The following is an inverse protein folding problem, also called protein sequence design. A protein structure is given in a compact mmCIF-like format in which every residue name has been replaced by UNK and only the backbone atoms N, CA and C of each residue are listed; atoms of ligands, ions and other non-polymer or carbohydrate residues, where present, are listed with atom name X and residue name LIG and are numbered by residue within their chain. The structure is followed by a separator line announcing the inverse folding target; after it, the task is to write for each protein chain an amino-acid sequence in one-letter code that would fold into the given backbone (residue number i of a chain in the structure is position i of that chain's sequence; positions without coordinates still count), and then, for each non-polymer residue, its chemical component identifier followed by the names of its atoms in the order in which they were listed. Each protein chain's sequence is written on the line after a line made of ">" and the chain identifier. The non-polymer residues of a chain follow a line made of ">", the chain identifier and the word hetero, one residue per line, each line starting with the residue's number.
data_IF_905490371417
#
_entry.id   IF_905490371417
#
_cell.length_a   1.000
_cell.length_b   1.000
_cell.length_c   1.000
_cell.angle_alpha   90.00
_cell.angle_beta   90.00
_cell.angle_gamma   90.00
#
_symmetry.space_group_name_H-M   'P 1'
#
loop_
_entity.id
_entity.type
_entity.pdbx_description
1 polymer ?
#
# COMPACT_ATOMS: atom_id res chain seq x y z
N UNK A 1 18.44 -55.82 28.37
CA UNK A 1 19.67 -55.74 30.05
C UNK A 1 20.89 -54.54 29.40
N UNK A 2 20.47 -53.41 30.10
CA UNK A 2 19.38 -52.66 30.95
C UNK A 2 19.19 -51.60 31.02
N UNK A 3 18.16 -50.76 30.97
CA UNK A 3 17.23 -51.21 30.46
C UNK A 3 15.88 -49.64 30.02
N UNK A 4 15.22 -48.80 30.62
CA UNK A 4 14.62 -47.38 30.59
C UNK A 4 14.58 -47.00 31.93
N UNK A 5 14.43 -45.85 31.80
CA UNK A 5 13.53 -44.40 32.85
C UNK A 5 13.08 -43.52 31.86
N UNK A 6 12.10 -43.54 32.26
CA UNK A 6 10.96 -42.36 32.01
C UNK A 6 10.48 -41.40 32.99
N UNK A 7 11.41 -40.18 33.11
CA UNK A 7 10.80 -39.20 33.96
C UNK A 7 9.40 -38.46 33.41
N UNK A 8 8.93 -37.79 34.13
CA UNK A 8 7.22 -37.54 34.04
C UNK A 8 7.22 -36.03 34.17
N UNK A 9 6.58 -35.44 33.06
CA UNK A 9 6.28 -33.89 33.13
C UNK A 9 4.84 -34.18 34.15
N UNK A 10 5.47 -33.13 35.10
CA UNK A 10 4.40 -32.21 36.05
C UNK A 10 3.81 -31.06 35.50
N UNK A 11 2.55 -30.50 35.49
CA UNK A 11 2.03 -29.82 35.54
C UNK A 11 1.76 -29.01 36.97
N UNK A 12 1.63 -27.53 36.87
CA UNK A 12 1.92 -26.67 38.00
C UNK A 12 0.27 -26.24 38.04
N UNK A 13 -0.51 -26.15 38.21
CA UNK A 13 -1.63 -25.16 38.91
C UNK A 13 -1.35 -24.71 39.94
N UNK A 14 -1.86 -23.29 39.67
CA UNK A 14 -1.74 -21.81 40.55
C UNK A 14 -3.32 -21.31 40.72
N UNK A 15 -3.77 -21.81 41.79
CA UNK A 15 -5.38 -21.39 42.21
C UNK A 15 -5.78 -20.19 42.26
N UNK A 16 -6.88 -19.58 42.29
CA UNK A 16 -7.23 -18.64 42.55
C UNK A 16 -7.00 -18.04 43.78
N UNK A 17 -6.89 -16.62 44.15
CA UNK A 17 -7.82 -16.05 45.22
C UNK A 17 -9.01 -15.44 45.00
N UNK A 18 -10.11 -15.09 45.73
CA UNK A 18 -11.33 -14.27 45.38
C UNK A 18 -11.62 -13.82 46.32
N UNK A 19 -12.09 -12.30 46.25
CA UNK A 19 -12.93 -12.10 47.23
C UNK A 19 -13.60 -10.35 46.05
N UNK A 20 -14.73 -10.53 45.72
CA UNK A 20 -15.76 -10.14 46.25
C UNK A 20 -16.34 -8.89 46.90
N UNK A 21 -17.02 -7.92 46.93
CA UNK A 21 -18.32 -7.97 46.08
C UNK A 21 -18.57 -6.74 45.12
N UNK A 22 -19.49 -6.42 44.33
CA UNK A 22 -20.75 -6.28 44.52
C UNK A 22 -21.65 -6.16 42.94
N UNK A 23 -22.77 -6.95 42.49
CA UNK A 23 -23.49 -6.40 41.43
C UNK A 23 -24.49 -5.34 42.14
N UNK A 24 -24.84 -4.54 40.97
CA UNK A 24 -26.12 -4.13 41.18
C UNK A 24 -26.31 -3.47 39.86
N UNK A 25 -27.17 -3.97 39.00
CA UNK A 25 -28.41 -3.62 37.87
C UNK A 25 -29.84 -4.01 37.93
N UNK A 26 -30.94 -3.47 37.47
CA UNK A 26 -30.73 -2.64 36.42
C UNK A 26 -32.33 -1.47 36.81
N UNK A 27 -31.80 -0.48 35.67
CA UNK A 27 -33.04 0.31 35.61
C UNK A 27 -32.83 1.24 34.24
N UNK A 28 -33.22 1.01 32.91
CA UNK A 28 -35.13 1.50 32.80
C UNK A 28 -35.00 2.90 33.20
N UNK A 29 -34.66 3.67 31.73
CA UNK A 29 -35.74 5.05 31.89
C UNK A 29 -36.23 5.07 30.36
N UNK A 30 -37.30 5.54 29.79
CA UNK A 30 -37.31 6.20 28.29
C UNK A 30 -37.73 7.42 28.87
N UNK A 31 -36.88 8.52 27.43
CA UNK A 31 -38.00 9.75 26.76
C UNK A 31 -37.49 10.22 25.84
N UNK A 32 -38.29 10.28 24.75
CA UNK A 32 -38.62 11.34 23.83
C UNK A 32 -39.25 12.39 24.19
N UNK A 33 -38.60 13.68 23.96
CA UNK A 33 -39.67 14.30 23.15
C UNK A 33 -38.93 15.15 21.73
N UNK A 34 -39.04 15.11 20.85
CA UNK A 34 -39.99 15.60 20.04
C UNK A 34 -39.33 16.94 19.40
N UNK A 35 -40.07 17.20 17.54
CA UNK A 35 -39.30 18.25 16.99
C UNK A 35 -40.33 19.55 16.92
N UNK A 36 -39.58 20.47 16.76
CA UNK A 36 -41.30 21.13 16.24
C UNK A 36 -41.06 21.78 14.06
N UNK A 37 -41.86 21.46 13.76
CA UNK A 37 -42.60 21.81 12.80
C UNK A 37 -43.43 23.52 13.20
N UNK A 38 -43.50 24.58 12.57
CA UNK A 38 -43.43 25.15 11.33
C UNK A 38 -43.78 26.44 10.98
N UNK A 39 -43.65 27.33 9.97
CA UNK A 39 -43.88 28.30 9.43
C UNK A 39 -42.86 28.55 8.04
N UNK A 40 -43.70 28.58 6.96
CA UNK A 40 -44.96 28.97 6.16
C UNK A 40 -44.90 30.44 6.02
N UNK A 41 -44.42 31.20 4.86
CA UNK A 41 -45.07 32.08 3.87
C UNK A 41 -45.19 32.04 2.43
N UNK A 42 -46.54 32.52 2.06
CA UNK A 42 -46.81 31.92 0.53
C UNK A 42 -46.64 33.14 -0.12
N UNK A 43 -46.19 33.40 -1.52
CA UNK A 43 -46.47 34.37 -2.33
C UNK A 43 -46.75 33.00 -3.62
N UNK A 44 -47.93 32.72 -4.17
CA UNK A 44 -48.52 32.46 -5.22
C UNK A 44 -48.45 33.17 -6.67
N UNK A 45 -48.12 32.80 -7.84
CA UNK A 45 -48.77 33.49 -9.07
C UNK A 45 -48.50 32.58 -10.31
N UNK A 46 -50.19 31.48 -11.07
CA UNK A 46 -50.07 31.34 -12.21
C UNK A 46 -49.73 32.03 -13.33
N UNK A 47 -49.90 31.48 -14.62
CA UNK A 47 -50.25 30.90 -15.40
C UNK A 47 -49.18 30.40 -16.41
N UNK A 48 -49.54 28.67 -16.63
CA UNK A 48 -49.56 28.11 -18.27
C UNK A 48 -48.60 28.42 -19.51
N UNK A 49 -47.91 27.21 -19.91
CA UNK A 49 -47.95 26.77 -21.49
C UNK A 49 -46.91 27.41 -22.37
N UNK A 50 -46.58 26.38 -23.33
CA UNK A 50 -46.40 25.91 -25.07
C UNK A 50 -44.73 26.22 -25.23
N UNK A 51 -44.69 25.49 -26.59
CA UNK A 51 -43.42 25.16 -27.05
C UNK A 51 -43.27 24.77 -28.21
N UNK A 52 -42.47 24.60 -28.92
CA UNK A 52 -40.80 25.25 -28.56
C UNK A 52 -40.84 26.75 -29.96
N UNK A 53 -40.13 26.69 -30.67
CA UNK A 53 -39.31 25.46 -31.38
C UNK A 53 -38.09 25.76 -31.84
N UNK A 54 -36.84 25.91 -32.99
CA UNK A 54 -35.55 26.00 -32.77
C UNK A 54 -34.66 26.79 -33.46
N UNK A 55 -33.78 27.10 -33.61
CA UNK A 55 -32.05 27.24 -33.63
C UNK A 55 -32.15 29.01 -34.62
N UNK A 56 -30.95 29.97 -34.02
CA UNK A 56 -30.30 30.14 -34.89
C UNK A 56 -29.08 30.50 -34.45
N UNK A 57 -27.78 30.23 -34.84
CA UNK A 57 -26.19 30.72 -34.44
C UNK A 57 -26.44 32.31 -34.32
N UNK A 58 -25.29 32.69 -33.44
CA UNK A 58 -24.23 33.81 -33.53
C UNK A 58 -23.18 34.02 -32.07
N UNK A 59 -22.13 34.33 -32.45
CA UNK A 59 -21.24 34.35 -31.16
C UNK A 59 -20.91 35.43 -30.70
N UNK A 60 -20.87 35.80 -29.65
CA UNK A 60 -20.11 36.78 -28.43
C UNK A 60 -19.64 36.37 -27.60
N UNK A 61 -18.13 35.77 -27.42
CA UNK A 61 -17.37 36.31 -26.95
C UNK A 61 -17.30 36.25 -25.53
N UNK A 62 -15.98 35.32 -24.67
CA UNK A 62 -15.62 36.03 -23.20
C UNK A 62 -16.89 35.65 -22.00
N UNK A 63 -16.72 34.99 -20.66
CA UNK A 63 -15.26 35.47 -20.11
C UNK A 63 -14.66 33.90 -19.63
N UNK A 64 -13.18 33.17 -20.60
CA UNK A 64 -12.99 32.13 -19.80
C UNK A 64 -11.02 32.82 -19.32
N UNK A 65 -11.42 32.84 -18.38
CA UNK A 65 -9.98 33.62 -17.87
C UNK A 65 -9.72 32.50 -16.13
N UNK A 66 -10.18 31.63 -15.75
CA UNK A 66 -10.39 31.17 -15.00
C UNK A 66 -8.99 29.91 -14.45
N UNK A 67 -8.95 29.27 -15.59
CA UNK A 67 -8.89 27.67 -15.97
C UNK A 67 -7.27 28.22 -15.95
N UNK A 68 -6.52 28.70 -16.23
CA UNK A 68 -4.76 28.74 -16.10
C UNK A 68 -4.40 29.22 -14.70
N UNK A 69 -5.24 30.24 -13.69
CA UNK A 69 -4.77 30.55 -12.44
C UNK A 69 -4.89 28.98 -11.65
N UNK A 70 -6.66 28.66 -11.93
CA UNK A 70 -6.73 27.21 -11.08
C UNK A 70 -5.71 26.31 -11.43
N UNK A 71 -5.47 25.93 -12.52
CA UNK A 71 -4.28 25.09 -13.01
C UNK A 71 -3.02 25.26 -12.36
N UNK A 72 -2.69 26.40 -12.33
CA UNK A 72 -1.58 26.91 -11.49
C UNK A 72 -1.43 27.06 -9.95
N UNK A 73 -2.89 27.14 -9.21
CA UNK A 73 -2.99 27.29 -8.00
C UNK A 73 -3.07 25.25 -7.68
N UNK A 74 -3.94 24.71 -8.83
CA UNK A 74 -3.25 23.33 -8.16
C UNK A 74 -2.03 22.22 -8.54
N UNK A 75 -1.57 22.61 -9.03
CA UNK A 75 0.01 22.26 -9.07
C UNK A 75 0.66 23.08 -8.56
N UNK A 76 0.57 23.97 -7.64
CA UNK A 76 1.17 24.44 -6.66
C UNK A 76 0.95 23.89 -5.15
N UNK A 77 -0.50 23.72 -5.18
CA UNK A 77 -0.89 22.80 -4.19
C UNK A 77 -0.67 22.02 -4.29
N UNK A 78 -0.18 20.91 -5.16
CA UNK A 78 0.31 19.48 -5.29
C UNK A 78 1.56 19.68 -5.08
N UNK A 79 2.37 20.25 -5.74
CA UNK A 79 4.13 20.83 -5.48
C UNK A 79 4.40 20.78 -3.90
N UNK A 80 3.17 21.54 -2.95
CA UNK A 80 3.28 21.92 -1.55
C UNK A 80 2.77 20.53 -0.92
N UNK A 81 2.03 19.79 -1.25
CA UNK A 81 1.50 18.67 -0.64
C UNK A 81 3.01 17.63 -0.94
N UNK A 82 3.47 17.51 -2.52
CA UNK A 82 4.23 16.62 -2.31
C UNK A 82 5.20 17.10 -1.36
N UNK A 83 6.39 18.26 -1.06
CA UNK A 83 7.09 18.69 -0.73
C UNK A 83 6.93 18.12 1.01
N UNK A 84 5.61 17.56 1.60
CA UNK A 84 5.76 17.04 3.03
C UNK A 84 6.26 15.25 3.12
N UNK A 85 6.69 14.73 2.02
CA UNK A 85 6.74 13.79 1.60
C UNK A 85 8.77 13.62 2.31
N UNK A 86 8.93 12.91 3.43
CA UNK A 86 10.28 13.01 4.00
C UNK A 86 11.76 12.60 2.78
N UNK A 87 11.33 11.69 2.32
CA UNK A 87 12.63 11.41 1.43
C UNK A 87 12.43 11.97 -0.13
N UNK A 88 11.59 13.56 -0.07
CA UNK A 88 12.37 14.91 -0.62
C UNK A 88 12.94 15.63 0.04
N UNK A 89 13.46 15.20 1.24
CA UNK A 89 14.30 16.00 1.75
C UNK A 89 15.79 15.90 1.15
N UNK A 90 16.52 17.25 1.34
CA UNK A 90 17.78 16.74 0.88
C UNK A 90 18.78 15.68 1.68
N UNK A 91 19.32 15.44 0.75
CA UNK A 91 20.80 13.57 1.91
C UNK A 91 19.63 12.44 1.99
N UNK A 92 18.20 12.69 2.33
CA UNK A 92 17.64 12.25 3.18
C UNK A 92 17.32 10.46 2.51
N UNK A 93 17.29 10.70 1.27
CA UNK A 93 16.99 9.54 0.51
C UNK A 93 18.66 8.80 0.53
N UNK A 94 19.39 9.55 0.06
CA UNK A 94 20.83 9.26 -0.03
C UNK A 94 21.33 8.41 1.01
N UNK A 95 21.26 8.86 2.19
CA UNK A 95 21.87 8.54 3.61
C UNK A 95 20.72 6.86 3.76
N UNK A 96 19.17 6.96 3.37
CA UNK A 96 18.88 5.39 3.35
C UNK A 96 19.11 4.40 2.24
N UNK A 97 19.90 5.09 1.29
CA UNK A 97 20.26 3.94 0.17
C UNK A 97 21.63 3.70 0.84
N UNK A 98 22.62 4.50 1.46
CA UNK A 98 23.71 4.03 2.04
C UNK A 98 23.42 3.27 3.34
N UNK A 99 22.34 3.87 4.41
CA UNK A 99 22.27 2.80 5.61
C UNK A 99 21.98 1.65 4.88
N UNK A 100 21.15 0.97 3.98
CA UNK A 100 20.52 -0.17 3.53
C UNK A 100 21.45 -1.16 2.93
N UNK A 101 22.05 -0.57 2.30
CA UNK A 101 23.69 -0.91 1.34
C UNK A 101 24.47 -1.38 2.63
N UNK A 102 24.59 -0.94 3.75
CA UNK A 102 25.18 -1.26 4.85
C UNK A 102 24.54 -2.43 5.69
N UNK A 103 23.19 -3.00 5.73
CA UNK A 103 22.47 -3.96 5.88
C UNK A 103 22.66 -5.26 4.78
N UNK A 104 23.00 -4.79 4.11
CA UNK A 104 23.29 -6.26 2.74
C UNK A 104 24.20 -7.04 3.05
N UNK A 105 24.01 -8.19 3.01
CA UNK A 105 25.02 -9.43 3.56
C UNK A 105 25.72 -9.83 2.25
N UNK A 106 26.89 -9.27 2.01
CA UNK A 106 27.62 -9.43 0.88
C UNK A 106 27.73 -10.77 0.21
N UNK A 107 27.62 -11.80 1.69
CA UNK A 107 28.24 -13.11 1.23
C UNK A 107 26.94 -14.19 0.92
N UNK A 108 25.38 -13.42 1.58
CA UNK A 108 24.04 -14.03 0.57
C UNK A 108 23.43 -13.68 -0.17
N UNK A 109 23.32 -12.20 -0.21
CA UNK A 109 22.86 -11.47 -0.86
C UNK A 109 23.38 -11.15 -2.30
N UNK A 110 24.38 -11.21 -1.71
CA UNK A 110 25.74 -11.18 -3.01
C UNK A 110 25.72 -9.17 -3.35
N UNK A 111 26.21 -9.23 -4.34
CA UNK A 111 26.30 -7.22 -4.69
C UNK A 111 25.02 -6.87 -4.94
N UNK A 112 24.87 -5.81 -4.92
CA UNK A 112 23.80 -4.59 -4.70
C UNK A 112 24.27 -4.14 -6.54
N UNK A 113 22.65 -4.82 -7.29
CA UNK A 113 23.34 -3.90 -8.62
C UNK A 113 21.83 -2.94 -8.55
N UNK A 114 20.57 -2.25 -8.43
CA UNK A 114 19.96 -1.41 -8.35
C UNK A 114 19.25 -1.61 -6.98
N UNK A 115 18.76 -0.09 -6.88
CA UNK A 115 17.78 0.41 -5.68
C UNK A 115 16.70 1.36 -6.43
N UNK A 116 15.37 1.22 -5.41
CA UNK A 116 14.27 1.24 -5.98
C UNK A 116 13.68 2.33 -4.62
N UNK A 117 12.23 2.96 -5.39
CA UNK A 117 11.67 3.79 -4.00
C UNK A 117 10.57 3.05 -5.26
N UNK A 118 9.71 2.50 -4.23
CA UNK A 118 8.40 2.05 -4.49
C UNK A 118 7.53 1.93 -3.76
N UNK A 119 6.14 1.83 -3.44
CA UNK A 119 5.01 1.15 -3.08
C UNK A 119 4.79 -0.17 -3.07
N UNK A 120 4.61 -0.96 -1.73
CA UNK A 120 4.17 -2.12 -1.38
C UNK A 120 2.14 -1.79 -1.24
N UNK A 121 1.89 -2.75 -1.82
CA UNK A 121 0.34 -3.08 -1.86
C UNK A 121 0.28 -3.96 -1.00
N UNK A 122 -0.41 -4.30 -0.16
CA UNK A 122 -0.80 -5.13 0.57
C UNK A 122 -2.17 -6.08 0.58
N UNK A 123 -2.42 -7.02 0.73
CA UNK A 123 -3.64 -7.74 0.54
C UNK A 123 -5.11 -7.32 1.16
N UNK A 124 -4.56 -5.97 2.18
CA UNK A 124 -6.49 -5.25 2.23
C UNK A 124 -6.38 -4.27 1.54
N UNK A 125 -5.46 -3.74 0.69
CA UNK A 125 -5.40 -2.58 -0.30
C UNK A 125 -4.57 -1.52 0.58
N UNK A 126 -3.54 -1.61 0.98
CA UNK A 126 -2.55 -0.44 2.24
C UNK A 126 -1.52 -0.45 1.56
N UNK A 127 -1.34 0.98 1.27
CA UNK A 127 -0.63 1.76 0.25
C UNK A 127 0.80 1.67 1.65
N UNK A 128 2.42 1.29 1.69
CA UNK A 128 3.30 1.67 2.16
C UNK A 128 4.42 1.96 1.46
N UNK A 129 5.31 2.83 2.16
CA UNK A 129 6.58 3.04 1.39
C UNK A 129 7.70 2.11 1.23
N UNK A 130 7.92 1.44 0.43
CA UNK A 130 9.20 0.91 0.47
C UNK A 130 10.64 1.55 -0.17
N UNK A 131 11.90 1.33 0.18
CA UNK A 131 13.12 1.06 -0.69
C UNK A 131 13.06 -0.41 -1.10
N UNK A 132 13.62 -0.52 -2.15
CA UNK A 132 13.60 -2.04 -2.43
C UNK A 132 15.12 -1.95 -3.47
N UNK A 133 15.77 -2.96 -3.10
CA UNK A 133 17.37 -3.42 -3.22
C UNK A 133 17.12 -5.00 -4.38
N UNK A 134 17.97 -4.59 -5.78
CA UNK A 134 17.80 -6.01 -6.55
C UNK A 134 19.75 -6.55 -5.83
N UNK A 135 19.59 -7.42 -5.56
CA UNK A 135 20.52 -7.93 -5.47
C UNK A 135 21.39 -9.10 -6.81
N UNK A 136 22.54 -9.94 -6.16
CA UNK A 136 22.73 -10.73 -7.33
C UNK A 136 21.78 -12.02 -6.58
N UNK A 137 21.65 -12.13 -5.36
CA UNK A 137 20.92 -13.58 -5.10
C UNK A 137 19.59 -13.09 -4.26
N UNK A 138 19.07 -12.01 -4.10
CA UNK A 138 17.91 -11.48 -3.10
C UNK A 138 17.36 -10.47 -3.63
N UNK A 139 16.12 -10.54 -3.58
CA UNK A 139 15.17 -9.30 -3.41
C UNK A 139 14.81 -8.60 -2.30
N UNK A 140 15.59 -7.90 -1.79
CA UNK A 140 15.20 -6.98 -0.75
C UNK A 140 14.05 -5.78 -0.63
N UNK A 141 13.35 -6.12 0.13
CA UNK A 141 11.89 -5.06 0.48
C UNK A 141 12.02 -4.36 1.96
N UNK A 142 12.09 -3.44 1.74
CA UNK A 142 12.49 -2.74 3.35
C UNK A 142 11.88 -1.73 3.47
N UNK A 143 11.05 -2.08 4.96
CA UNK A 143 10.62 -0.51 5.75
C UNK A 143 12.02 -0.18 5.95
N UNK A 144 11.94 1.55 5.74
CA UNK A 144 12.86 2.98 5.71
C UNK A 144 11.73 3.48 6.69
N UNK A 145 12.66 4.48 7.70
CA UNK A 145 11.69 5.21 8.51
C UNK A 145 12.42 6.65 8.49
N UNK A 146 12.00 7.31 6.81
CA UNK A 146 12.80 8.47 7.17
C UNK A 146 12.41 9.53 7.69
N UNK A 147 12.01 9.74 8.72
CA UNK A 147 11.92 10.55 9.58
C UNK A 147 13.07 10.61 10.99
N UNK A 148 13.12 8.88 11.49
CA UNK A 148 13.98 8.86 12.43
C UNK A 148 15.22 7.85 11.83
N UNK A 149 15.38 8.27 10.06
CA UNK A 149 16.35 7.40 9.92
C UNK A 149 17.23 6.00 10.28
N UNK A 150 16.17 4.90 9.96
CA UNK A 150 16.37 4.01 10.08
C UNK A 150 15.84 2.91 9.44
N UNK A 151 16.15 1.60 9.13
CA UNK A 151 15.59 0.39 8.43
C UNK A 151 15.10 -0.56 9.86
N UNK A 152 13.56 -0.29 9.93
CA UNK A 152 12.92 -1.00 10.54
C UNK A 152 12.74 -3.03 10.41
N UNK A 153 12.83 -2.79 9.23
CA UNK A 153 12.45 -4.01 8.86
C UNK A 153 12.89 -4.55 6.98
N UNK A 154 13.64 -5.58 7.31
CA UNK A 154 13.83 -6.21 5.65
C UNK A 154 13.62 -7.46 5.68
N UNK A 155 12.59 -7.40 4.39
CA UNK A 155 11.92 -9.19 3.75
C UNK A 155 12.99 -9.08 2.83
N UNK A 156 13.52 -10.24 2.64
CA UNK A 156 14.59 -10.89 2.34
C UNK A 156 13.73 -11.95 1.22
N UNK A 157 14.16 -12.10 -0.13
CA UNK A 157 12.87 -12.96 -0.77
C UNK A 157 14.37 -13.68 -2.13
N UNK A 158 14.43 -14.45 -1.64
CA UNK A 158 16.00 -15.55 -2.72
C UNK A 158 15.54 -15.17 -4.47
N UNK A 159 15.95 -14.85 -4.87
CA UNK A 159 15.71 -14.41 -6.74
C UNK A 159 15.39 -15.86 -6.88
N UNK A 160 16.20 -17.49 -7.18
CA UNK A 160 15.94 -17.98 -7.21
C UNK A 160 14.52 -19.35 -7.20
N UNK A 161 13.84 -18.55 -6.17
CA UNK A 161 12.43 -18.70 -5.66
C UNK A 161 11.45 -18.34 -6.80
N UNK A 162 11.74 -17.47 -6.99
CA UNK A 162 10.89 -16.12 -7.75
C UNK A 162 10.46 -16.65 -9.29
N UNK A 163 9.11 -16.95 -9.65
CA UNK A 163 9.01 -17.88 -10.73
C UNK A 163 8.06 -17.65 -11.35
N UNK A 164 7.19 -16.44 -11.30
CA UNK A 164 6.13 -15.53 -11.84
C UNK A 164 6.20 -14.13 -11.34
N UNK A 165 6.59 -13.11 -12.33
CA UNK A 165 5.82 -11.69 -12.50
C UNK A 165 4.95 -11.22 -13.25
N UNK A 166 3.93 -10.57 -12.57
CA UNK A 166 2.96 -10.25 -13.24
C UNK A 166 2.56 -8.65 -13.24
N UNK A 167 2.36 -8.46 -14.39
CA UNK A 167 2.12 -7.24 -14.50
C UNK A 167 0.48 -6.45 -15.02
N UNK A 168 0.03 -5.64 -14.51
CA UNK A 168 -1.56 -4.93 -14.87
C UNK A 168 -2.08 -4.18 -14.05
N UNK A 169 -3.08 -3.73 -14.62
CA UNK A 169 -3.90 -2.60 -14.03
C UNK A 169 -4.74 -3.50 -12.34
N UNK A 170 -4.96 -2.92 -11.20
CA UNK A 170 -5.54 -3.50 -9.91
C UNK A 170 -7.28 -3.82 -10.26
N UNK A 171 -7.34 -4.78 -9.74
CA UNK A 171 -8.77 -5.29 -10.13
C UNK A 171 -9.03 -6.28 -8.61
N UNK A 172 -10.36 -5.66 -7.89
CA UNK A 172 -11.20 -6.32 -6.82
C UNK A 172 -12.30 -7.20 -7.46
N UNK A 173 -12.50 -8.06 -6.46
CA UNK A 173 -13.98 -9.09 -6.40
C UNK A 173 -15.33 -8.62 -6.70
N UNK A 174 -16.05 -9.18 -7.04
CA UNK A 174 -17.34 -8.95 -7.56
C UNK A 174 -17.94 -8.02 -5.72
N UNK A 175 -18.50 -7.09 -5.80
CA UNK A 175 -18.95 -6.32 -4.76
C UNK A 175 -18.14 -5.99 -3.60
N UNK A 176 -16.68 -5.76 -4.34
CA UNK A 176 -15.79 -5.01 -3.30
C UNK A 176 -15.96 -3.42 -3.51
N UNK A 177 -16.25 -2.61 -2.06
CA UNK A 177 -16.29 -1.14 -2.45
C UNK A 177 -15.38 -0.26 -2.66
N UNK A 178 -14.31 -0.95 -3.46
CA UNK A 178 -13.11 -0.53 -3.52
C UNK A 178 -12.68 -0.51 -4.80
N UNK A 179 -12.28 0.82 -4.99
CA UNK A 179 -11.44 1.09 -6.39
C UNK A 179 -10.15 1.90 -6.09
N UNK A 180 -9.39 1.60 -6.92
CA UNK A 180 -7.73 1.91 -7.38
C UNK A 180 -7.36 1.92 -9.28
N UNK A 181 -6.67 3.18 -8.74
CA UNK A 181 -5.91 3.40 -10.48
C UNK A 181 -4.80 3.44 -10.40
N UNK A 182 -3.63 2.92 -12.03
CA UNK A 182 -2.65 2.98 -11.99
C UNK A 182 -2.47 0.90 -11.77
N UNK A 183 -1.68 1.14 -12.11
CA UNK A 183 -0.80 -0.32 -12.73
C UNK A 183 0.08 -1.12 -11.88
N UNK A 184 0.64 -2.41 -11.58
CA UNK A 184 1.27 -2.64 -10.66
C UNK A 184 2.02 -3.97 -10.87
N UNK A 185 2.90 -4.49 -10.31
CA UNK A 185 3.67 -5.53 -10.35
C UNK A 185 3.52 -6.50 -9.21
N UNK A 186 3.05 -7.95 -9.51
CA UNK A 186 3.32 -8.67 -8.37
C UNK A 186 4.18 -9.93 -8.79
N UNK A 187 4.94 -9.74 -7.56
CA UNK A 187 6.38 -10.48 -7.75
C UNK A 187 6.03 -11.91 -7.34
N UNK A 188 6.06 -13.12 -7.51
CA UNK A 188 5.56 -14.58 -6.61
C UNK A 188 7.23 -15.31 -6.31
N UNK A 189 6.89 -15.82 -5.61
CA UNK A 189 8.28 -16.66 -4.77
C UNK A 189 7.63 -18.16 -4.82
N UNK A 190 6.41 -18.35 -4.28
CA UNK A 190 5.84 -19.60 -3.90
C UNK A 190 4.92 -19.93 -5.07
N UNK A 191 4.29 -21.24 -5.19
CA UNK A 191 3.02 -21.27 -6.16
C UNK A 191 2.34 -22.59 -5.08
N UNK A 192 2.82 -23.18 -4.00
CA UNK A 192 2.18 -23.99 -3.08
C UNK A 192 1.46 -23.92 -1.88
N UNK A 193 2.10 -22.76 -1.70
CA UNK A 193 1.39 -21.89 -0.46
C UNK A 193 0.76 -20.82 -0.60
N UNK A 194 -0.83 -21.39 -0.39
CA UNK A 194 -1.77 -20.06 -0.19
C UNK A 194 -1.67 -19.81 1.03
N UNK A 195 -2.59 -18.55 0.71
CA UNK A 195 -2.38 -17.79 2.18
C UNK A 195 -3.39 -18.01 3.04
N UNK A 196 -3.66 -18.23 4.09
CA UNK A 196 -4.17 -19.08 5.38
C UNK A 196 -5.60 -18.28 5.37
N UNK A 197 -6.67 -18.79 5.82
CA UNK A 197 -7.57 -17.83 5.95
C UNK A 197 -7.55 -16.86 6.77
N UNK A 198 -7.22 -17.31 8.25
CA UNK A 198 -6.57 -16.50 9.53
C UNK A 198 -5.54 -15.03 8.68
N UNK A 199 -4.97 -15.66 7.82
CA UNK A 199 -3.96 -14.67 7.05
C UNK A 199 -4.70 -13.32 6.77
N UNK A 200 -5.77 -13.74 5.22
CA UNK A 200 -6.73 -13.09 4.90
C UNK A 200 -7.29 -12.69 5.59
N UNK A 201 -7.96 -12.67 6.85
CA UNK A 201 -8.67 -11.70 7.85
C UNK A 201 -8.26 -10.91 8.54
N UNK A 202 -6.30 -11.17 8.56
CA UNK A 202 -5.47 -10.27 9.40
C UNK A 202 -4.67 -8.98 8.46
N UNK A 203 -5.03 -7.65 8.45
CA UNK A 203 -4.92 -6.85 7.40
C UNK A 203 -3.09 -6.51 8.27
N UNK A 204 -2.70 -6.68 9.06
CA UNK A 204 -0.79 -7.28 9.64
C UNK A 204 -0.34 -8.47 8.98
N UNK A 205 -0.95 -9.38 8.22
CA UNK A 205 -0.37 -10.60 7.87
C UNK A 205 0.32 -10.47 6.65
N UNK A 206 1.87 -10.64 6.64
CA UNK A 206 2.72 -10.17 6.32
C UNK A 206 3.19 -11.95 5.60
N UNK A 207 2.61 -12.85 5.48
CA UNK A 207 3.05 -14.39 5.66
C UNK A 207 2.83 -14.80 4.25
N UNK A 208 2.11 -14.02 3.08
CA UNK A 208 1.85 -13.99 1.79
C UNK A 208 2.83 -14.72 1.22
N UNK A 209 3.01 -15.40 -0.13
CA UNK A 209 3.84 -16.22 -0.86
C UNK A 209 4.27 -14.48 -2.39
N UNK A 210 3.74 -13.47 -2.31
CA UNK A 210 4.45 -12.43 -3.18
C UNK A 210 4.15 -11.31 -2.28
N UNK A 211 5.03 -10.43 -3.52
CA UNK A 211 4.39 -8.62 -2.90
C UNK A 211 3.68 -8.15 -3.96
N UNK A 212 2.89 -6.84 -3.51
CA UNK A 212 2.62 -6.39 -4.59
C UNK A 212 3.19 -4.90 -4.95
N UNK A 213 3.88 -4.54 -5.75
CA UNK A 213 4.45 -3.11 -6.28
C UNK A 213 3.70 -2.07 -6.67
N UNK A 214 3.90 -1.17 -7.10
CA UNK A 214 4.03 -0.15 -7.94
C UNK A 214 4.98 1.53 -7.63
N UNK A 215 4.30 2.27 -8.88
CA UNK A 215 4.88 3.22 -8.57
C UNK A 215 5.20 4.08 -6.90
N UNK A 216 6.15 5.23 -6.72
CA UNK A 216 5.96 6.05 -5.70
C UNK A 216 5.49 7.41 -6.14
N UNK A 217 4.15 7.76 -5.66
CA UNK A 217 4.05 9.32 -6.00
C UNK A 217 4.61 10.32 -6.25
N UNK A 218 5.96 10.69 -5.94
CA UNK A 218 6.74 11.31 -5.84
C UNK A 218 7.84 11.27 -7.32
N UNK A 219 7.37 10.42 -7.86
CA UNK A 219 8.15 9.88 -9.51
C UNK A 219 7.99 11.19 -10.47
N UNK A 220 7.39 11.95 -10.39
CA UNK A 220 6.69 12.95 -10.93
C UNK A 220 7.95 14.63 -10.68
N UNK A 221 8.50 14.29 -9.35
CA UNK A 221 9.31 15.78 -8.77
C UNK A 221 10.51 15.86 -9.40
N UNK A 222 11.04 14.78 -9.66
CA UNK A 222 12.65 15.12 -9.96
C UNK A 222 12.74 13.64 -10.65
N UNK A 223 13.71 14.12 -12.19
CA UNK A 223 14.22 13.14 -13.18
C UNK A 223 15.34 11.87 -12.13
N UNK A 224 15.91 12.52 -11.06
CA UNK A 224 16.52 11.45 -9.97
C UNK A 224 15.76 10.45 -9.66
N UNK A 225 14.72 10.93 -9.29
CA UNK A 225 13.06 10.09 -8.84
C UNK A 225 12.50 9.72 -9.73
N UNK A 226 12.30 9.76 -10.91
CA UNK A 226 11.31 9.30 -11.70
C UNK A 226 12.34 8.22 -12.28
N UNK A 227 13.53 8.12 -12.65
CA UNK A 227 14.40 6.94 -12.88
C UNK A 227 14.27 5.93 -11.55
N UNK A 228 14.21 6.25 -10.35
CA UNK A 228 14.10 5.43 -9.17
C UNK A 228 12.91 4.82 -8.88
N UNK A 229 11.57 5.65 -9.27
CA UNK A 229 10.04 4.98 -9.58
C UNK A 229 9.76 4.10 -10.36
N UNK A 230 10.68 3.85 -11.51
CA UNK A 230 10.42 3.56 -12.57
C UNK A 230 10.01 1.88 -12.74
N UNK A 231 8.71 1.27 -12.83
CA UNK A 231 8.36 0.24 -12.21
C UNK A 231 8.66 -0.81 -13.12
N UNK A 232 8.64 0.24 -15.03
CA UNK A 232 9.51 -0.72 -16.25
C UNK A 232 10.70 -1.09 -16.16
N UNK A 233 11.69 -0.42 -15.68
CA UNK A 233 13.12 -0.71 -15.44
C UNK A 233 13.53 -1.47 -14.51
N UNK A 234 12.36 -1.45 -13.30
CA UNK A 234 12.76 -2.50 -12.14
C UNK A 234 12.27 -3.64 -12.66
N UNK A 235 11.12 -4.10 -13.44
CA UNK A 235 10.71 -5.58 -14.13
C UNK A 235 11.78 -5.76 -14.87
N UNK A 236 12.34 -5.36 -15.92
CA UNK A 236 13.75 -5.27 -16.50
C UNK A 236 14.37 -6.28 -16.04
N UNK A 237 15.09 -5.20 -14.81
CA UNK A 237 16.32 -5.98 -14.26
C UNK A 237 15.58 -6.90 -13.10
N UNK A 238 14.59 -6.90 -12.95
CA UNK A 238 14.21 -7.90 -11.78
C UNK A 238 14.40 -9.78 -12.61
N UNK A 239 13.73 -9.43 -13.45
CA UNK A 239 13.59 -10.16 -14.66
C UNK A 239 14.68 -10.80 -15.12
N UNK A 240 16.17 -10.14 -15.40
CA UNK A 240 17.22 -10.91 -15.66
C UNK A 240 18.05 -10.97 -14.31
N UNK A 241 18.07 -10.63 -13.61
CA UNK A 241 18.71 -10.83 -12.02
C UNK A 241 17.98 -12.18 -11.65
N UNK A 242 16.81 -12.16 -11.78
CA UNK A 242 16.06 -13.70 -10.82
C UNK A 242 16.34 -14.45 -12.43
N UNK A 243 16.39 -14.57 -13.62
CA UNK A 243 16.99 -15.25 -14.32
C UNK A 243 18.62 -16.19 -14.03
N UNK A 244 19.36 -14.92 -13.96
CA UNK A 244 20.85 -15.09 -13.69
C UNK A 244 20.83 -15.89 -12.27
N UNK A 245 19.89 -15.45 -11.34
CA UNK A 245 20.05 -16.26 -10.09
C UNK A 245 19.01 -17.76 -9.96
N UNK A 246 18.67 -18.19 -10.74
CA UNK A 246 18.23 -19.31 -11.26
C UNK A 246 19.18 -19.94 -12.35
N UNK A 247 19.75 -19.39 -13.15
CA UNK A 247 20.57 -20.40 -13.22
C UNK A 247 22.17 -20.25 -12.81
N UNK A 248 22.25 -20.25 -11.68
CA UNK A 248 23.04 -19.97 -10.82
C UNK A 248 23.11 -21.70 -9.96
N UNK A 249 21.68 -21.32 -9.42
CA UNK A 249 21.13 -21.79 -8.36
C UNK A 249 19.30 -22.44 -8.63
N UNK A 250 19.44 -23.66 -9.47
CA UNK A 250 17.99 -24.09 -10.22
C UNK A 250 17.58 -24.92 -9.08
N UNK A 251 16.19 -24.23 -8.38
CA UNK A 251 15.45 -24.90 -7.50
C UNK A 251 14.74 -26.17 -8.35
N UNK A 252 14.74 -27.54 -7.24
CA UNK A 252 13.49 -28.74 -7.72
C UNK A 252 12.49 -28.43 -8.15
N UNK A 253 11.90 -28.79 -9.65
CA UNK A 253 10.57 -28.41 -9.72
C UNK A 253 9.88 -27.27 -10.19
N UNK A 254 10.73 -25.80 -10.31
CA UNK A 254 10.59 -25.05 -11.26
C UNK A 254 11.90 -24.18 -12.28
N UNK A 255 12.08 -26.05 -13.13
CA UNK A 255 13.19 -25.87 -14.15
C UNK A 255 12.50 -25.12 -15.44
N UNK A 256 11.25 -24.61 -15.61
CA UNK A 256 10.56 -22.91 -15.74
C UNK A 256 10.83 -22.46 -15.38
N UNK A 257 11.82 -21.34 -15.59
CA UNK A 257 12.10 -19.58 -15.01
C UNK A 257 11.54 -18.72 -14.88
N UNK A 258 11.71 -17.79 -14.44
CA UNK A 258 11.09 -16.59 -14.38
C UNK A 258 10.02 -16.11 -15.43
N UNK A 259 8.48 -16.88 -14.70
CA UNK A 259 7.41 -16.80 -16.17
C UNK A 259 6.81 -15.22 -15.70
N UNK A 260 7.02 -14.07 -16.87
CA UNK A 260 6.85 -12.69 -16.98
C UNK A 260 4.86 -12.64 -17.83
N UNK A 261 4.35 -12.30 -17.04
CA UNK A 261 2.48 -12.29 -17.31
C UNK A 261 2.39 -10.75 -17.83
N UNK A 262 1.40 -10.48 -18.21
CA UNK A 262 0.41 -9.33 -18.69
C UNK A 262 -1.27 -9.54 -18.31
N UNK A 263 -1.20 -9.10 -16.72
CA UNK A 263 -2.53 -9.81 -15.92
C UNK A 263 -2.82 -8.84 -15.36
N UNK A 264 -3.99 -8.68 -15.03
CA UNK A 264 -4.94 -7.86 -13.91
C UNK A 264 -4.65 -8.40 -13.16
N UNK A 265 -4.52 -7.57 -11.78
CA UNK A 265 -3.92 -7.77 -10.57
C UNK A 265 -4.79 -7.64 -9.72
N UNK A 266 -5.51 -8.99 -9.26
CA UNK A 266 -6.80 -8.81 -7.99
C UNK A 266 -6.12 -8.84 -6.67
N UNK A 267 -6.59 -8.06 -5.77
CA UNK A 267 -6.63 -8.03 -4.46
C UNK A 267 -7.79 -8.46 -4.02
N UNK A 268 -7.84 -9.42 -3.01
CA UNK A 268 -9.05 -9.92 -1.98
C UNK A 268 -9.70 -9.01 -0.97
N UNK A 269 -9.63 -7.71 -1.00
CA UNK A 269 -10.39 -7.18 -0.19
C UNK A 269 -11.58 -6.14 -0.73
N UNK A 270 -12.35 -6.88 0.55
CA UNK A 270 -14.17 -6.50 -0.55
C UNK A 270 -13.85 -5.69 0.76
N UNK A 271 -13.71 -5.44 1.99
CA UNK A 271 -14.20 -4.07 2.89
C UNK A 271 -12.80 -3.43 3.40
N UNK A 272 -13.12 -2.58 2.99
CA UNK A 272 -11.72 -1.43 2.78
C UNK A 272 -11.82 0.10 3.58
N UNK A 273 -13.16 0.34 4.16
CA UNK A 273 -12.85 1.79 4.88
C UNK A 273 -12.03 2.54 5.45
N UNK A 274 -10.84 1.03 5.86
CA UNK A 274 -9.92 1.72 6.47
C UNK A 274 -8.69 1.63 6.04
N UNK A 275 -8.45 0.74 4.81
CA UNK A 275 -7.74 1.26 3.75
C UNK A 275 -7.71 2.27 3.07
N UNK A 276 -9.27 3.10 2.00
CA UNK A 276 -9.18 3.91 1.96
C UNK A 276 -9.06 5.17 2.66
N UNK A 277 -9.65 4.72 3.54
CA UNK A 277 -8.83 5.82 4.84
C UNK A 277 -7.52 6.16 4.97
N UNK A 278 -6.72 5.31 4.89
CA UNK A 278 -5.05 5.44 4.99
C UNK A 278 -4.45 5.49 3.98
N UNK A 279 -4.96 5.20 2.79
CA UNK A 279 -4.41 5.38 1.78
C UNK A 279 -4.93 7.00 1.15
N UNK A 280 -5.96 7.80 1.52
CA UNK A 280 -6.33 8.85 1.24
C UNK A 280 -5.38 9.77 2.52
N UNK A 281 -5.17 9.77 3.71
CA UNK A 281 -4.09 10.24 4.80
C UNK A 281 -2.99 9.73 4.67
N UNK A 282 -2.48 8.78 2.96
CA UNK A 282 -1.23 8.73 2.99
C UNK A 282 -0.17 8.01 3.96
N UNK A 283 -1.23 7.26 5.12
CA UNK A 283 -0.56 6.39 6.33
C UNK A 283 1.06 6.11 6.49
N UNK A 284 0.61 5.31 5.11
CA UNK A 284 1.96 4.45 4.82
C UNK A 284 3.26 4.61 4.23
N UNK A 285 3.53 6.16 4.79
CA UNK A 285 4.01 7.14 3.98
C UNK A 285 4.90 8.10 5.15
N UNK A 286 5.92 8.18 4.89
CA UNK A 286 6.90 9.58 5.82
C UNK A 286 6.21 10.49 5.76
N UNK A 287 5.46 11.03 6.02
CA UNK A 287 4.89 12.41 5.62
C UNK A 287 5.06 13.65 6.87
N UNK A 288 5.32 14.61 6.82
CA UNK A 288 5.04 15.75 7.66
C UNK A 288 3.73 15.92 7.91
N UNK A 289 2.90 15.86 9.49
CA UNK A 289 1.60 15.55 9.13
C UNK A 289 1.10 16.95 9.74
N UNK A 290 1.85 17.60 10.42
CA UNK A 290 1.59 19.28 10.32
C UNK A 290 2.54 19.72 11.19
N UNK A 291 2.50 21.26 11.34
CA UNK A 291 3.23 22.24 12.24
C UNK A 291 1.69 22.95 12.96
N UNK A 292 1.70 22.01 14.29
CA UNK A 292 1.07 22.47 15.37
C UNK A 292 2.22 23.46 16.05
N UNK A 293 2.38 24.77 15.43
CA UNK A 293 3.18 25.26 15.90
C UNK A 293 2.46 26.40 16.84
N UNK A 294 2.61 26.80 18.57
CA UNK A 294 2.08 27.78 19.14
C UNK A 294 2.82 28.93 19.10
#
# INVERSE_FOLDING_TARGET
>A
MSEREEESFKSVELKQNAADSSNVDPEVLQSNPSAPSSTVTQSTETEEKTSPPASIITTTTSTTTSTNAEQKWATAVNQFKLRRFFVLRPGTLDNAIEDIKSLVDQKVDGAVQSVWLLVEIDHWNNEKERVVLITENSLLICKYDFIMLNCEQIQRIPLNLVDRITEGAFTFPPHSLLTREGDGMRVFWDKLREPSLTSRWNPFANDYPYTTLTYHPVRNVNEKLTKLCELQSFKEQLTAAAQKAHSLNPVPGKANGVLLLNQPILIEAYVGLMSTLGNQNKLGYCLARGNVGF
#
